data_IF_749569757216
#
_entry.id   IF_749569757216
#
_cell.length_a   1.000
_cell.length_b   1.000
_cell.length_c   1.000
_cell.angle_alpha   90.00
_cell.angle_beta   90.00
_cell.angle_gamma   90.00
#
_symmetry.space_group_name_H-M   'P 1'
#
loop_
_entity.id
_entity.type
_entity.pdbx_description
1 polymer ?
#
# COMPACT_ATOMS: atom_id res chain seq x y z
N UNK A 1 -10.26 -8.87 10.93
CA UNK A 1 -10.25 -9.11 9.76
C UNK A 1 -10.62 -8.19 8.75
N UNK A 2 -8.91 -7.55 8.69
CA UNK A 2 -9.06 -6.21 7.46
C UNK A 2 -9.73 -5.64 6.72
N UNK A 3 -10.93 -6.17 6.52
CA UNK A 3 -11.90 -5.82 5.50
C UNK A 3 -11.49 -6.02 3.76
N UNK A 4 -10.36 -6.40 3.68
CA UNK A 4 -10.06 -6.04 1.94
C UNK A 4 -10.50 -6.95 1.00
N UNK A 5 -11.15 -5.84 0.02
CA UNK A 5 -11.97 -6.47 -1.13
C UNK A 5 -11.06 -6.10 -2.45
N UNK A 6 -10.67 -7.15 -3.03
CA UNK A 6 -10.64 -8.83 -2.77
C UNK A 6 -9.64 -9.02 -1.57
N UNK A 7 -9.80 -10.06 -1.37
CA UNK A 7 -9.28 -11.18 -0.36
C UNK A 7 -7.61 -11.90 -1.11
N UNK A 8 -6.32 -11.15 -0.59
CA UNK A 8 -5.38 -11.61 -1.04
C UNK A 8 -5.03 -12.75 -0.85
N UNK A 9 -4.03 -12.94 -1.76
CA UNK A 9 -4.01 -14.13 -1.40
C UNK A 9 -3.17 -14.69 0.11
N UNK A 10 -2.40 -14.04 0.02
CA UNK A 10 -1.46 -13.96 1.53
C UNK A 10 -1.49 -12.82 2.30
N UNK A 11 -1.80 -12.87 3.95
CA UNK A 11 -1.33 -11.85 4.65
C UNK A 11 -0.71 -12.97 6.00
N UNK A 12 0.46 -11.86 6.54
CA UNK A 12 0.81 -12.14 7.94
C UNK A 12 0.63 -11.16 8.36
N UNK A 13 0.62 -11.26 9.87
CA UNK A 13 0.62 -10.25 11.19
C UNK A 13 1.83 -10.02 11.32
N UNK A 14 2.60 -8.71 11.87
CA UNK A 14 3.56 -9.05 12.47
C UNK A 14 3.15 -7.91 13.75
N UNK A 15 4.03 -8.35 14.59
CA UNK A 15 4.05 -7.08 15.83
C UNK A 15 4.34 -6.29 15.65
N UNK A 16 3.87 -4.80 16.56
CA UNK A 16 3.36 -3.69 16.18
C UNK A 16 2.73 -2.89 14.67
N UNK A 17 2.59 -1.06 15.13
CA UNK A 17 1.93 -0.49 14.04
C UNK A 17 2.72 0.57 14.11
N UNK A 18 2.40 1.12 13.02
CA UNK A 18 3.10 1.99 12.27
C UNK A 18 2.04 3.61 12.35
N UNK A 19 2.69 4.45 13.04
CA UNK A 19 1.67 5.68 12.41
C UNK A 19 2.55 6.82 11.70
N UNK A 20 1.34 6.67 10.56
CA UNK A 20 1.07 7.70 9.41
C UNK A 20 0.78 9.33 9.31
N UNK A 21 1.68 9.59 8.96
CA UNK A 21 1.31 11.16 9.13
C UNK A 21 0.32 11.67 8.25
N UNK A 22 -0.20 12.62 8.54
CA UNK A 22 -1.44 13.37 7.47
C UNK A 22 -1.28 13.42 6.24
N UNK A 23 0.03 12.99 5.64
CA UNK A 23 0.86 13.72 4.55
C UNK A 23 1.93 12.46 4.34
N UNK A 24 2.05 11.56 4.04
CA UNK A 24 3.00 10.60 4.21
C UNK A 24 4.47 10.97 2.88
N UNK A 25 5.46 10.86 3.00
CA UNK A 25 6.30 11.18 1.81
C UNK A 25 6.33 9.65 1.30
N UNK A 26 5.72 9.67 0.00
CA UNK A 26 5.96 8.64 -0.95
C UNK A 26 7.18 8.35 -1.80
N UNK A 27 8.09 7.58 -1.72
CA UNK A 27 9.51 7.48 -2.53
C UNK A 27 9.25 6.30 -3.73
N UNK A 28 9.26 7.02 -4.87
CA UNK A 28 8.73 5.97 -6.30
C UNK A 28 10.27 5.78 -7.04
N UNK A 29 10.53 4.22 -7.31
CA UNK A 29 11.42 4.00 -8.42
C UNK A 29 11.19 5.14 -9.88
N UNK A 30 11.89 5.22 -10.62
CA UNK A 30 11.91 5.86 -12.36
C UNK A 30 10.78 5.11 -12.63
N UNK A 31 9.58 5.55 -13.33
CA UNK A 31 8.99 4.90 -14.10
C UNK A 31 7.33 4.29 -13.31
N UNK A 32 7.57 4.92 -11.71
CA UNK A 32 6.58 4.96 -10.78
C UNK A 32 5.97 5.94 -10.56
N UNK A 33 5.70 7.11 -11.41
CA UNK A 33 5.62 8.36 -10.97
C UNK A 33 3.87 8.67 -11.35
N UNK A 34 3.35 7.80 -12.00
CA UNK A 34 1.57 7.73 -11.69
C UNK A 34 1.01 7.24 -10.45
N UNK A 35 1.81 6.05 -10.20
CA UNK A 35 1.44 5.28 -9.01
C UNK A 35 1.34 5.72 -7.30
N UNK A 36 2.86 6.66 -7.38
CA UNK A 36 3.04 7.62 -6.51
C UNK A 36 1.97 8.84 -6.09
N UNK A 37 1.80 9.17 -7.40
CA UNK A 37 0.75 10.38 -7.84
C UNK A 37 -0.85 9.87 -7.22
N UNK A 38 -0.98 8.65 -7.76
CA UNK A 38 -2.31 7.97 -7.08
C UNK A 38 -2.55 7.60 -5.75
N UNK A 39 -1.45 7.08 -5.29
CA UNK A 39 -1.28 6.35 -3.93
C UNK A 39 -1.34 8.31 -2.76
N UNK A 40 -0.38 8.74 -3.44
CA UNK A 40 -0.61 10.32 -2.58
C UNK A 40 -2.10 10.79 -2.49
N UNK A 41 -2.69 11.08 -3.67
CA UNK A 41 -4.10 11.25 -3.73
C UNK A 41 -5.39 10.48 -2.92
N UNK A 42 -5.06 9.28 -2.94
CA UNK A 42 -5.72 8.52 -2.21
C UNK A 42 -5.33 8.85 -0.86
N UNK A 43 -4.06 8.16 -0.09
CA UNK A 43 -3.71 8.38 1.31
C UNK A 43 -4.29 9.68 2.06
N UNK A 44 -3.77 11.14 1.28
CA UNK A 44 -4.28 12.30 1.73
C UNK A 44 -5.87 12.52 1.80
N UNK A 45 -6.91 11.43 0.81
CA UNK A 45 -8.01 11.58 1.03
C UNK A 45 -8.35 10.68 2.34
N UNK A 46 -7.80 9.70 2.46
CA UNK A 46 -8.27 8.47 3.37
C UNK A 46 -8.16 9.55 5.29
N UNK A 47 -6.86 10.06 4.90
CA UNK A 47 -6.12 10.40 6.59
C UNK A 47 -6.58 11.78 6.41
N UNK A 48 -7.34 12.74 6.07
CA UNK A 48 -7.50 13.69 5.93
C UNK A 48 -8.41 14.49 7.37
N UNK A 49 -9.66 13.30 7.52
CA UNK A 49 -10.04 13.08 8.89
C UNK A 49 -9.86 12.53 10.01
N UNK A 50 -8.56 12.32 9.97
CA UNK A 50 -8.53 11.39 11.00
C UNK A 50 -7.31 12.37 11.93
N UNK A 51 -7.13 11.53 13.20
CA UNK A 51 -7.14 12.48 14.73
C UNK A 51 -5.92 12.58 14.25
N UNK A 52 -4.70 13.60 14.51
CA UNK A 52 -3.29 13.68 15.00
C UNK A 52 -2.54 12.77 15.50
N UNK A 53 -1.44 12.73 15.08
CA UNK A 53 -0.39 11.75 15.40
C UNK A 53 0.61 11.87 15.60
N UNK A 54 1.75 11.95 16.56
CA UNK A 54 2.87 12.07 16.76
C UNK A 54 4.36 12.21 15.84
N UNK A 55 3.60 11.74 14.46
CA UNK A 55 4.63 11.51 13.99
C UNK A 55 4.11 12.67 12.64
N UNK A 56 3.47 13.42 13.08
CA UNK A 56 3.33 15.11 12.00
C UNK A 56 4.13 15.75 12.32
N UNK A 57 5.17 15.54 13.40
CA UNK A 57 6.34 16.98 13.63
C UNK A 57 7.81 15.85 13.28
N UNK A 58 7.87 14.79 13.01
CA UNK A 58 9.22 13.97 12.03
C UNK A 58 9.05 13.64 10.82
N UNK A 59 10.30 13.62 9.76
CA UNK A 59 9.65 13.08 8.44
C UNK A 59 9.49 11.82 8.85
N UNK A 60 8.36 11.57 7.93
CA UNK A 60 7.85 10.67 8.64
C UNK A 60 7.94 9.48 7.94
N UNK A 61 7.44 8.22 8.00
CA UNK A 61 7.72 6.62 7.79
C UNK A 61 7.50 6.51 6.31
N UNK A 62 8.61 6.24 5.57
CA UNK A 62 9.03 6.52 3.99
C UNK A 62 7.95 5.15 3.57
N UNK A 63 7.04 5.56 2.60
CA UNK A 63 6.15 4.73 1.69
C UNK A 63 7.22 4.07 0.63
N UNK A 64 7.75 3.42 0.42
CA UNK A 64 8.44 3.34 -0.91
C UNK A 64 7.80 2.13 -1.99
N UNK A 65 8.06 2.48 -3.12
CA UNK A 65 7.23 1.84 -4.40
C UNK A 65 8.47 1.84 -5.39
N UNK A 66 8.41 0.34 -5.64
CA UNK A 66 10.08 -0.64 -6.20
C UNK A 66 9.29 -1.40 -7.18
N UNK A 67 9.93 -1.41 -8.06
CA UNK A 67 9.62 -2.44 -9.26
C UNK A 67 10.27 -3.77 -8.88
N UNK A 68 10.08 -5.47 -8.90
CA UNK A 68 10.66 -6.19 -8.49
C UNK A 68 10.05 -7.26 -9.46
N UNK A 69 10.71 -7.54 -10.40
CA UNK A 69 9.80 -8.75 -11.59
C UNK A 69 10.17 -10.16 -10.62
N UNK A 70 10.76 -10.02 -9.31
CA UNK A 70 11.09 -11.18 -9.19
C UNK A 70 9.46 -12.13 -7.64
N UNK A 71 8.51 -10.68 -7.56
CA UNK A 71 7.31 -10.67 -7.61
C UNK A 71 6.30 -11.69 -7.30
N UNK A 72 6.12 -11.81 -9.02
CA UNK A 72 5.80 -12.90 -9.53
C UNK A 72 5.12 -12.14 -10.77
N UNK A 73 4.31 -13.14 -11.47
CA UNK A 73 3.45 -12.82 -12.81
C UNK A 73 2.80 -11.05 -12.82
N UNK A 74 2.66 -10.34 -13.82
CA UNK A 74 2.03 -9.31 -13.84
C UNK A 74 1.02 -9.03 -13.17
N UNK A 75 0.78 -7.56 -12.63
CA UNK A 75 -0.11 -7.45 -11.73
C UNK A 75 0.24 -7.62 -10.02
N UNK A 76 1.46 -8.80 -9.68
CA UNK A 76 1.47 -9.39 -8.63
C UNK A 76 2.16 -7.96 -7.70
N UNK A 77 2.08 -8.28 -6.36
CA UNK A 77 2.45 -7.37 -5.49
C UNK A 77 3.21 -7.64 -4.17
N UNK A 78 4.02 -7.27 -3.71
CA UNK A 78 4.14 -7.34 -2.33
C UNK A 78 4.32 -6.55 -1.34
N UNK A 79 3.24 -6.36 -0.29
CA UNK A 79 3.55 -5.44 0.55
C UNK A 79 4.15 -5.66 2.00
N UNK A 80 4.68 -4.76 2.12
CA UNK A 80 5.42 -5.04 3.85
C UNK A 80 5.48 -3.86 4.87
N UNK A 81 4.82 -3.84 5.90
CA UNK A 81 4.24 -2.73 6.92
C UNK A 81 5.48 -2.99 7.81
N UNK A 82 6.54 -1.79 8.10
CA UNK A 82 7.23 -2.26 9.17
C UNK A 82 6.83 -1.25 9.93
N UNK A 83 7.65 -1.48 11.42
CA UNK A 83 7.31 -0.05 12.45
C UNK A 83 8.01 1.31 12.00
N UNK A 84 8.65 1.46 11.01
CA UNK A 84 8.64 2.73 10.69
C UNK A 84 9.02 2.75 8.86
N UNK A 85 8.74 2.45 8.39
CA UNK A 85 8.65 2.38 6.76
C UNK A 85 7.39 1.16 5.77
N UNK A 86 6.76 1.80 4.98
CA UNK A 86 5.75 0.71 4.25
C UNK A 86 7.04 0.20 2.57
N UNK A 87 6.86 -0.60 2.36
CA UNK A 87 7.52 -1.26 1.27
C UNK A 87 6.92 -2.27 0.35
N UNK A 88 6.80 -1.05 -0.76
CA UNK A 88 5.82 -1.76 -1.80
C UNK A 88 6.39 -2.27 -2.80
N UNK A 89 6.60 -3.16 -2.94
CA UNK A 89 6.90 -4.38 -4.58
C UNK A 89 5.87 -4.46 -5.72
N UNK A 90 5.72 -3.84 -6.46
CA UNK A 90 5.41 -5.18 -7.97
C UNK A 90 6.30 -5.83 -9.18
N UNK A 91 5.60 -6.43 -9.61
CA UNK A 91 6.20 -7.24 -10.68
C UNK A 91 6.40 -5.93 -11.98
N UNK A 92 5.23 -4.96 -12.20
CA UNK A 92 5.31 -4.31 -13.55
C UNK A 92 4.27 -2.99 -12.55
N UNK A 93 3.98 -1.78 -12.87
CA UNK A 93 3.73 -0.85 -12.52
C UNK A 93 2.07 -1.10 -12.00
N UNK A 94 1.44 -2.25 -12.93
CA UNK A 94 -0.05 -2.44 -12.48
C UNK A 94 0.00 -3.13 -11.06
N UNK A 95 1.12 -4.18 -10.62
CA UNK A 95 0.76 -4.32 -9.40
C UNK A 95 1.49 -3.57 -8.55
N UNK A 96 1.90 -2.81 -8.71
CA UNK A 96 2.01 -1.66 -7.68
C UNK A 96 0.76 -0.96 -7.81
N UNK A 97 0.40 -0.40 -8.80
CA UNK A 97 -1.37 0.12 -8.35
C UNK A 97 -2.24 -0.94 -7.46
N UNK A 98 -2.34 -2.17 -7.99
CA UNK A 98 -2.88 -3.24 -6.87
C UNK A 98 -2.01 -2.86 -5.45
N UNK A 99 -0.98 -3.15 -5.36
CA UNK A 99 -0.88 -2.88 -3.95
C UNK A 99 -1.13 -1.08 -3.48
N UNK A 100 -0.90 -0.25 -3.84
CA UNK A 100 -1.27 0.71 -3.71
C UNK A 100 -2.92 1.17 -3.59
N UNK A 101 -3.85 0.06 -4.31
CA UNK A 101 -5.18 0.14 -3.79
C UNK A 101 -5.41 -0.28 -1.95
N UNK A 102 -4.18 -1.68 -2.25
CA UNK A 102 -4.56 -2.84 -0.83
C UNK A 102 -4.32 -1.43 0.22
N UNK A 103 -3.02 -0.94 0.29
CA UNK A 103 -2.49 0.00 0.97
C UNK A 103 -3.65 1.08 1.52
N UNK A 104 -4.27 1.73 0.25
CA UNK A 104 -5.82 2.32 0.92
C UNK A 104 -6.50 1.90 1.63
N UNK A 105 -7.44 1.14 1.00
CA UNK A 105 -8.06 -0.12 1.78
C UNK A 105 -7.73 -0.32 3.91
N UNK A 106 -6.35 -0.47 3.78
CA UNK A 106 -6.12 -0.55 4.89
C UNK A 106 -5.82 1.24 5.61
N UNK A 107 -5.29 1.91 4.96
CA UNK A 107 -5.96 3.10 5.63
C UNK A 107 -6.85 3.67 5.86
N UNK A 108 -7.98 3.55 5.23
CA UNK A 108 -9.55 3.29 5.01
C UNK A 108 -10.05 2.89 6.28
N UNK A 109 -9.96 1.63 6.79
CA UNK A 109 -10.22 0.51 7.65
C UNK A 109 -9.91 0.85 8.82
N UNK A 110 -8.21 1.49 9.08
CA UNK A 110 -7.66 1.33 10.58
C UNK A 110 -6.89 2.67 10.36
N UNK A 111 -7.34 3.68 9.32
CA UNK A 111 -7.05 4.92 9.65
C UNK A 111 -5.36 5.05 9.44
N UNK A 112 -4.81 6.24 10.51
CA UNK A 112 -3.63 6.52 10.36
C UNK A 112 -2.59 5.98 11.67
N UNK A 113 -3.09 4.40 11.92
CA UNK A 113 -2.21 3.30 12.91
C UNK A 113 -2.50 2.21 12.05
N UNK A 114 -1.66 2.25 11.48
CA UNK A 114 -1.80 0.71 10.13
C UNK A 114 -0.92 -1.00 11.47
N UNK A 115 -1.34 -1.91 11.17
CA UNK A 115 -0.70 -2.68 11.33
C UNK A 115 0.17 -3.09 10.68
N UNK A 116 1.31 -3.66 11.56
CA UNK A 116 2.66 -4.27 11.20
C UNK A 116 2.32 -5.42 10.18
N UNK A 117 2.35 -5.69 8.39
CA UNK A 117 1.85 -6.77 8.03
C UNK A 117 2.71 -7.07 6.61
N UNK A 118 2.76 -8.26 6.44
CA UNK A 118 3.18 -8.53 5.07
C UNK A 118 2.43 -9.41 4.29
N UNK A 119 1.68 -9.14 3.05
CA UNK A 119 0.40 -9.40 1.92
C UNK A 119 1.58 -9.54 1.04
N UNK A 120 1.06 -10.82 0.53
CA UNK A 120 1.38 -11.69 -1.58
C UNK A 120 0.56 -11.43 -1.88
N UNK A 121 0.14 -10.90 -3.03
CA UNK A 121 -0.86 -10.77 -3.45
C UNK A 121 -0.73 -11.04 -5.31
N UNK A 122 -1.72 -11.60 -6.04
CA UNK A 122 -1.55 -12.08 -7.04
C UNK A 122 -2.74 -12.29 -8.04
N UNK A 123 -3.09 -11.90 -9.15
CA UNK A 123 -4.76 -11.81 -9.82
C UNK A 123 -4.38 -13.47 -10.13
N UNK A 124 -5.78 -14.58 -9.67
CA UNK A 124 -5.39 -15.63 -10.01
C UNK A 124 -6.24 -16.00 -11.51
N UNK A 125 -6.58 -15.40 -12.05
CA UNK A 125 -7.24 -14.79 -13.81
C UNK A 125 -6.52 -13.47 -14.30
N UNK A 126 -6.32 -13.51 -15.30
CA UNK A 126 -5.74 -12.59 -16.88
C UNK A 126 -6.40 -11.93 -16.80
N UNK A 127 -7.83 -12.30 -17.34
CA UNK A 127 -8.85 -11.62 -17.20
C UNK A 127 -10.02 -10.94 -16.66
N UNK A 128 -10.31 -9.99 -16.01
CA UNK A 128 -11.29 -9.51 -15.23
C UNK A 128 -12.16 -8.12 -15.79
N UNK A 129 -13.35 -8.65 -15.62
CA UNK A 129 -14.05 -7.31 -16.71
C UNK A 129 -15.91 -7.98 -16.35
N UNK A 130 -16.20 -6.58 -17.14
CA UNK A 130 -18.03 -6.97 -17.33
C UNK A 130 -18.09 -6.31 -18.52
N UNK A 131 -19.60 -6.94 -19.26
CA UNK A 131 -20.43 -6.13 -19.98
C UNK A 131 -21.06 -5.34 -19.99
N UNK A 132 -20.97 -4.29 -20.59
CA UNK A 132 -21.97 -2.69 -20.61
C UNK A 132 -22.85 -2.79 -21.76
#
# INVERSE_FOLDING_TARGET
>A
MYGLIPLPLQIHERKGRLALPANPLIEAAPGLEAERDLLQGWLRSALDKAPPTAVDSVPGPAIRLELDPSVGASEAYALSIGPDAVLLRGADAAGVARGAATLYQLALSEGRELPCLDIADAPRFAWRGFML
#
